data_IF_853199528460
#
_entry.id   IF_853199528460
#
_cell.length_a   1.000
_cell.length_b   1.000
_cell.length_c   1.000
_cell.angle_alpha   90.00
_cell.angle_beta   90.00
_cell.angle_gamma   90.00
#
_symmetry.space_group_name_H-M   'P 1'
#
loop_
_entity.id
_entity.type
_entity.pdbx_description
1 polymer ?
#
# COMPACT_ATOMS: atom_id res chain seq x y z
N UNK A 1 24.28 4.13 3.68
CA UNK A 1 24.03 4.52 2.59
C UNK A 1 22.78 3.28 2.12
N UNK A 2 23.42 2.25 2.31
CA UNK A 2 21.88 1.39 1.66
C UNK A 2 21.12 1.50 2.34
N UNK A 3 21.06 2.12 4.16
CA UNK A 3 19.89 2.08 4.58
C UNK A 3 19.28 3.06 4.09
N UNK A 4 19.43 4.45 3.76
CA UNK A 4 18.93 5.08 3.01
C UNK A 4 18.17 4.95 1.91
N UNK A 5 18.63 4.34 1.09
CA UNK A 5 18.20 3.96 -0.32
C UNK A 5 16.82 3.01 -0.19
N UNK A 6 17.30 1.92 1.06
CA UNK A 6 15.95 0.76 1.28
C UNK A 6 14.85 1.50 1.60
N UNK A 7 15.36 2.58 2.81
CA UNK A 7 13.73 3.50 3.73
C UNK A 7 12.89 4.22 2.20
N UNK A 8 13.81 4.79 1.78
CA UNK A 8 12.73 5.74 0.45
C UNK A 8 12.12 4.94 -0.18
N UNK A 9 13.01 3.31 -0.74
CA UNK A 9 12.17 2.54 -1.76
C UNK A 9 11.33 1.89 -0.84
N UNK A 10 11.43 1.97 0.62
CA UNK A 10 9.78 1.52 1.00
C UNK A 10 8.93 2.66 1.27
N UNK A 11 9.10 3.53 1.33
CA UNK A 11 8.01 4.90 1.28
C UNK A 11 7.68 4.75 -0.02
N UNK A 12 8.82 4.56 -0.84
CA UNK A 12 7.65 4.78 -2.17
C UNK A 12 6.84 4.14 -2.41
N UNK A 13 7.06 2.62 -2.38
CA UNK A 13 6.21 1.31 -2.70
C UNK A 13 4.63 1.73 -1.39
N UNK A 14 5.15 1.96 -0.66
CA UNK A 14 4.05 2.16 0.35
C UNK A 14 2.94 3.71 -0.30
N UNK A 15 3.88 4.09 -1.03
CA UNK A 15 2.82 5.40 -1.59
C UNK A 15 2.40 5.18 -2.53
N UNK A 16 3.03 4.61 -3.29
CA UNK A 16 2.47 3.69 -4.52
C UNK A 16 1.11 2.99 -4.38
N UNK A 17 1.54 1.94 -3.36
CA UNK A 17 0.36 1.07 -2.73
C UNK A 17 -0.96 1.76 -2.58
N UNK A 18 -0.58 2.68 -1.84
CA UNK A 18 -1.46 3.32 -1.13
C UNK A 18 -2.53 4.19 -2.25
N UNK A 19 -1.79 5.10 -3.10
CA UNK A 19 -2.31 5.87 -4.35
C UNK A 19 -3.66 4.83 -4.96
N UNK A 20 -2.77 3.80 -5.47
CA UNK A 20 -3.35 2.30 -6.30
C UNK A 20 -5.16 2.31 -5.72
N UNK A 21 -4.75 1.91 -4.34
CA UNK A 21 -6.18 1.87 -3.55
C UNK A 21 -7.08 3.14 -3.42
N UNK A 22 -6.63 3.81 -3.19
CA UNK A 22 -7.46 5.39 -3.45
C UNK A 22 -7.95 5.13 -4.57
N UNK A 23 -7.41 4.94 -5.52
CA UNK A 23 -8.24 5.35 -6.97
C UNK A 23 -8.88 4.08 -7.50
N UNK A 24 -9.20 2.87 -6.76
CA UNK A 24 -9.91 1.70 -6.76
C UNK A 24 -11.34 2.21 -5.67
N UNK A 25 -11.14 2.67 -4.81
CA UNK A 25 -12.31 3.15 -3.89
C UNK A 25 -12.74 4.12 -4.50
N UNK A 26 -11.96 5.30 -5.54
CA UNK A 26 -13.26 5.95 -6.14
C UNK A 26 -13.66 5.12 -7.26
N UNK A 27 -12.92 4.45 -7.64
CA UNK A 27 -13.85 4.01 -9.12
C UNK A 27 -14.79 2.31 -8.52
N UNK A 28 -15.17 2.41 -7.31
CA UNK A 28 -16.30 1.80 -6.77
C UNK A 28 -15.31 -0.02 -6.28
N UNK A 29 -14.11 -0.11 -6.26
CA UNK A 29 -13.81 -1.39 -6.19
C UNK A 29 -14.42 -1.62 -4.53
N UNK A 30 -14.36 -2.56 -4.33
CA UNK A 30 -14.57 -3.60 -2.91
C UNK A 30 -13.49 -3.68 -1.84
N UNK A 31 -13.67 -3.28 -1.24
CA UNK A 31 -12.37 -2.87 -0.13
C UNK A 31 -12.00 -4.22 0.52
N UNK A 32 -12.21 -5.34 -0.15
CA UNK A 32 -11.16 -6.65 0.52
C UNK A 32 -10.70 -6.59 -0.83
N UNK A 33 -10.69 -6.47 -2.46
CA UNK A 33 -10.21 -5.65 -3.18
C UNK A 33 -8.97 -5.20 -3.50
N UNK A 34 -8.82 -3.98 -2.57
CA UNK A 34 -8.36 -3.03 -2.64
C UNK A 34 -7.26 -3.24 -1.05
N UNK A 35 -7.35 -3.98 -0.36
CA UNK A 35 -6.71 -4.57 0.88
C UNK A 35 -5.87 -5.78 0.18
N UNK A 36 -6.50 -6.76 -0.35
CA UNK A 36 -5.69 -8.17 -1.73
C UNK A 36 -4.88 -6.76 -2.80
N UNK A 37 -5.03 -6.29 -3.38
CA UNK A 37 -4.31 -5.67 -4.61
C UNK A 37 -2.94 -4.79 -3.38
N UNK A 38 -3.37 -4.17 -2.75
CA UNK A 38 -2.43 -3.74 -1.90
C UNK A 38 -1.21 -4.37 -0.96
N UNK A 39 -1.98 -5.59 -0.54
CA UNK A 39 -0.49 -6.51 -0.45
C UNK A 39 0.11 -7.30 -0.98
N UNK A 40 -0.61 -7.50 -2.60
CA UNK A 40 0.64 -7.90 -3.59
C UNK A 40 1.16 -7.13 -3.72
N UNK A 41 0.74 -5.86 -4.04
CA UNK A 41 2.16 -4.94 -4.34
C UNK A 41 2.87 -4.85 -3.28
N UNK A 42 2.94 -5.00 -2.31
CA UNK A 42 3.97 -4.66 -0.89
C UNK A 42 4.37 -6.29 -1.07
N UNK A 43 4.18 -7.31 -0.95
CA UNK A 43 4.44 -8.50 -1.07
C UNK A 43 5.36 -8.90 -2.15
N UNK A 44 5.48 -8.14 -3.32
CA UNK A 44 6.15 -8.59 -4.45
C UNK A 44 7.39 -7.24 -4.54
N UNK A 45 7.02 -6.60 -3.93
CA UNK A 45 8.64 -5.26 -3.52
C UNK A 45 9.01 -5.74 -2.26
N UNK A 46 8.85 -7.42 -1.27
CA UNK A 46 10.07 -7.51 -0.48
C UNK A 46 9.28 -7.32 1.36
N UNK A 47 7.77 -6.93 1.21
CA UNK A 47 7.12 -6.26 2.26
C UNK A 47 6.79 -7.92 2.89
N UNK A 48 7.08 -8.11 4.08
CA UNK A 48 6.54 -9.21 4.81
C UNK A 48 5.53 -9.08 5.72
N UNK A 49 5.05 -7.55 6.18
CA UNK A 49 4.33 -7.60 7.11
C UNK A 49 3.55 -6.23 6.78
N UNK A 50 2.13 -6.04 5.99
CA UNK A 50 1.41 -4.80 6.02
C UNK A 50 0.80 -4.66 7.02
N UNK A 51 0.64 -3.30 7.75
CA UNK A 51 -0.91 -3.08 8.37
C UNK A 51 -1.75 -2.20 7.05
N UNK A 52 -3.02 -2.70 7.29
CA UNK A 52 -3.52 -1.71 6.18
C UNK A 52 -5.13 -1.10 6.96
N UNK A 53 -5.03 -0.22 7.34
CA UNK A 53 -6.33 0.67 7.56
C UNK A 53 -6.97 1.52 6.77
N UNK A 54 -8.36 0.91 6.51
CA UNK A 54 -9.42 1.47 5.27
C UNK A 54 -10.38 2.18 6.04
N UNK A 55 -10.97 3.84 5.76
CA UNK A 55 -11.88 4.14 6.04
C UNK A 55 -12.86 4.87 4.97
N UNK A 56 -13.94 4.86 5.05
CA UNK A 56 -15.01 5.47 3.59
C UNK A 56 -14.00 6.71 2.65
N UNK A 57 -12.78 7.02 3.22
CA UNK A 57 -12.13 8.42 2.39
C UNK A 57 -11.00 8.05 2.55
N UNK A 58 -10.38 7.26 3.32
CA UNK A 58 -8.60 7.30 3.71
C UNK A 58 -8.70 5.55 3.74
N UNK A 59 -6.96 5.79 3.11
CA UNK A 59 -6.63 4.23 3.35
C UNK A 59 -4.99 4.88 3.95
N UNK A 60 -4.53 4.07 5.28
CA UNK A 60 -3.15 4.48 5.75
C UNK A 60 -2.34 2.53 5.86
N UNK A 61 -1.30 2.96 5.02
CA UNK A 61 -0.70 1.60 5.22
C UNK A 61 0.56 1.89 5.68
N UNK A 62 0.87 0.84 6.70
CA UNK A 62 2.35 0.88 7.66
C UNK A 62 2.80 -0.15 7.03
N UNK A 63 4.18 -0.43 7.35
CA UNK A 63 4.97 -1.53 7.59
C UNK A 63 5.40 -2.16 8.92
#
# INVERSE_FOLDING_TARGET
MADNNTHKYKKDVLRLATFIGQLMLRNGAETYRVDDTIKRICSSRGFTHINIFMAPNTIIVSD
#
